data_IF_657034748003
#
_entry.id   IF_657034748003
#
_cell.length_a   1.000
_cell.length_b   1.000
_cell.length_c   1.000
_cell.angle_alpha   90.00
_cell.angle_beta   90.00
_cell.angle_gamma   90.00
#
_symmetry.space_group_name_H-M   'P 1'
#
loop_
_entity.id
_entity.type
_entity.pdbx_description
1 polymer ?
#
# COMPACT_ATOMS: atom_id res chain seq x y z
N UNK A 1 5.97 8.50 -8.68
CA UNK A 1 5.49 7.58 -7.78
C UNK A 1 4.55 6.62 -8.83
N UNK A 2 4.96 5.73 -8.33
CA UNK A 2 4.51 4.14 -8.87
C UNK A 2 3.31 4.66 -9.95
N UNK A 3 2.12 4.73 -9.20
CA UNK A 3 0.95 5.76 -9.92
C UNK A 3 1.18 6.61 -11.10
N UNK A 4 1.35 7.52 -10.96
CA UNK A 4 1.84 8.78 -11.53
C UNK A 4 2.83 8.38 -12.50
N UNK A 5 3.64 7.62 -12.75
CA UNK A 5 4.73 6.88 -13.47
C UNK A 5 3.98 5.76 -14.30
N UNK A 6 2.59 5.45 -14.53
CA UNK A 6 1.61 4.95 -14.57
C UNK A 6 0.88 5.20 -15.64
N UNK A 7 -0.11 6.25 -15.06
CA UNK A 7 -1.60 6.87 -15.69
C UNK A 7 -1.27 8.50 -15.22
N UNK A 8 0.23 8.91 -15.26
CA UNK A 8 -0.08 10.36 -15.05
C UNK A 8 -0.57 10.64 -13.71
N UNK A 9 -0.45 12.14 -13.55
CA UNK A 9 -0.63 12.83 -12.29
C UNK A 9 -2.58 12.93 -12.07
N UNK A 10 -3.31 13.10 -12.77
CA UNK A 10 -4.39 13.22 -12.60
C UNK A 10 -5.49 12.66 -11.82
N UNK A 11 -5.44 11.31 -11.65
CA UNK A 11 -5.79 10.96 -10.39
C UNK A 11 -5.44 11.61 -8.86
N UNK A 12 -4.69 12.13 -8.97
CA UNK A 12 -4.43 13.04 -7.67
C UNK A 12 -5.73 13.94 -7.29
N UNK A 13 -6.34 14.53 -8.16
CA UNK A 13 -7.38 15.57 -8.33
C UNK A 13 -8.76 14.80 -8.44
N UNK A 14 -8.48 13.18 -9.17
CA UNK A 14 -9.77 12.73 -9.50
C UNK A 14 -9.68 11.48 -9.49
N UNK A 15 -10.08 10.65 -8.13
CA UNK A 15 -10.28 9.02 -7.89
C UNK A 15 -10.41 8.15 -8.85
N UNK A 16 -11.30 8.99 -9.57
CA UNK A 16 -12.26 7.56 -10.37
C UNK A 16 -11.38 7.66 -11.87
N UNK A 17 -10.20 8.20 -12.11
CA UNK A 17 -8.85 8.16 -13.17
C UNK A 17 -8.29 6.57 -12.68
N UNK A 18 -8.24 6.39 -11.35
CA UNK A 18 -7.50 5.24 -10.72
C UNK A 18 -7.96 3.68 -11.73
N UNK A 19 -9.10 3.25 -12.12
CA UNK A 19 -9.61 2.89 -13.21
C UNK A 19 -8.69 2.38 -14.72
N UNK A 20 -7.66 3.73 -14.93
CA UNK A 20 -6.80 3.61 -15.60
C UNK A 20 -5.53 2.54 -15.25
N UNK A 21 -5.78 1.60 -14.10
CA UNK A 21 -5.10 0.97 -13.68
C UNK A 21 -5.05 -0.55 -14.14
N UNK A 22 -6.45 -1.06 -14.79
CA UNK A 22 -7.09 -2.25 -14.76
C UNK A 22 -6.05 -2.62 -16.11
N UNK A 23 -5.94 -2.39 -16.92
CA UNK A 23 -4.95 -2.86 -17.98
C UNK A 23 -3.63 -3.78 -17.31
N UNK A 24 -2.99 -2.98 -15.74
CA UNK A 24 -2.20 -3.36 -15.24
C UNK A 24 -2.01 -4.04 -14.35
N UNK A 25 -3.10 -4.73 -14.19
CA UNK A 25 -3.61 -5.68 -13.16
C UNK A 25 -2.49 -7.46 -13.31
N UNK A 26 -2.73 -8.07 -14.80
CA UNK A 26 -1.65 -9.01 -15.12
C UNK A 26 -0.28 -8.69 -15.86
N UNK A 27 -0.09 -7.45 -15.38
CA UNK A 27 1.45 -6.97 -15.74
C UNK A 27 2.47 -7.60 -14.70
N UNK A 28 3.20 -8.54 -14.61
CA UNK A 28 4.22 -9.18 -13.75
C UNK A 28 5.07 -7.91 -13.35
N UNK A 29 5.51 -6.93 -14.51
CA UNK A 29 6.43 -5.81 -13.75
C UNK A 29 5.68 -4.81 -13.13
N UNK A 30 4.73 -4.55 -13.27
CA UNK A 30 4.07 -3.46 -12.45
C UNK A 30 3.55 -4.23 -11.43
N UNK A 31 3.37 -5.54 -11.13
CA UNK A 31 2.86 -6.06 -9.64
C UNK A 31 4.05 -6.32 -9.18
N UNK A 32 4.95 -6.62 -9.97
CA UNK A 32 6.50 -6.54 -8.67
C UNK A 32 7.20 -5.29 -8.20
N UNK A 33 6.73 -4.18 -9.45
CA UNK A 33 6.94 -2.78 -8.35
C UNK A 33 6.11 -1.97 -7.31
N UNK A 34 5.12 -2.58 -7.79
CA UNK A 34 3.79 -2.55 -6.46
C UNK A 34 3.89 -3.21 -5.35
N UNK A 35 4.83 -4.07 -5.72
CA UNK A 35 5.49 -5.29 -4.66
C UNK A 35 6.43 -4.46 -3.55
N UNK A 36 7.27 -3.97 -4.40
CA UNK A 36 8.45 -3.05 -3.70
C UNK A 36 7.79 -2.03 -2.82
N UNK A 37 6.94 -1.43 -3.62
CA UNK A 37 6.34 -0.10 -2.95
C UNK A 37 5.29 -0.69 -1.47
N UNK A 38 4.70 -1.93 -1.60
CA UNK A 38 4.57 -2.53 -0.47
C UNK A 38 4.91 -3.10 0.68
N UNK A 39 6.59 -3.65 0.66
CA UNK A 39 7.04 -3.41 1.45
C UNK A 39 7.92 -2.44 1.94
N UNK A 40 8.16 -1.47 0.98
CA UNK A 40 8.52 -0.10 1.81
C UNK A 40 8.18 0.28 2.73
N UNK A 41 6.93 0.16 2.79
CA UNK A 41 5.90 1.05 3.05
C UNK A 41 5.57 -0.29 4.58
N UNK A 42 5.96 -1.31 4.49
CA UNK A 42 6.12 -2.05 6.08
C UNK A 42 6.57 -1.75 6.39
N UNK A 43 8.19 -2.09 6.07
CA UNK A 43 9.42 -1.47 6.58
C UNK A 43 9.61 -0.30 7.38
N UNK A 44 8.73 0.53 7.22
CA UNK A 44 8.65 2.02 7.63
C UNK A 44 7.57 1.89 8.76
N UNK A 45 6.72 1.11 8.41
CA UNK A 45 5.49 0.96 9.89
C UNK A 45 6.29 0.26 10.89
N UNK A 46 6.79 -1.05 10.41
CA UNK A 46 7.71 -1.98 11.36
C UNK A 46 8.96 -1.10 12.76
N UNK A 47 9.38 -0.21 11.58
CA UNK A 47 10.63 0.64 12.36
C UNK A 47 9.39 1.52 13.18
N UNK A 48 8.73 2.36 12.62
CA UNK A 48 7.42 3.56 13.78
C UNK A 48 7.35 2.46 15.02
N UNK A 49 6.45 1.34 15.03
CA UNK A 49 6.13 0.33 15.75
C UNK A 49 7.05 0.28 17.17
N UNK A 50 8.40 -0.11 16.54
CA UNK A 50 8.93 -0.83 17.08
C UNK A 50 9.84 1.02 17.57
N UNK A 51 10.00 1.72 17.24
CA UNK A 51 10.17 3.25 18.37
C UNK A 51 9.04 3.54 18.85
N UNK A 52 7.87 3.64 19.13
CA UNK A 52 6.53 4.13 19.72
C UNK A 52 6.70 3.09 20.59
N UNK A 53 6.50 1.65 20.42
CA UNK A 53 6.21 0.65 21.27
C UNK A 53 6.95 0.05 21.27
N UNK A 54 8.25 -0.52 21.30
CA UNK A 54 9.44 -1.14 21.20
C UNK A 54 8.87 -2.45 21.05
N UNK A 55 7.65 -2.65 20.43
CA UNK A 55 7.50 -4.03 19.29
C UNK A 55 8.15 -4.38 18.55
N UNK A 56 8.69 -5.89 18.38
CA UNK A 56 9.33 -5.67 16.73
C UNK A 56 8.39 -6.75 15.89
N UNK A 57 7.66 -6.01 14.53
CA UNK A 57 6.88 -7.06 13.87
C UNK A 57 7.35 -7.44 12.80
N UNK A 58 7.30 -8.64 12.45
CA UNK A 58 8.66 -8.93 11.25
C UNK A 58 7.37 -8.11 9.48
N UNK A 59 8.22 -7.73 9.27
CA UNK A 59 8.14 -7.22 7.91
C UNK A 59 7.08 -7.76 6.68
N UNK A 60 7.49 -9.40 6.45
CA UNK A 60 6.91 -10.32 5.97
C UNK A 60 5.43 -10.31 6.58
N UNK A 61 4.79 -10.49 7.64
CA UNK A 61 3.10 -10.65 8.57
C UNK A 61 2.42 -9.92 7.57
N UNK A 62 1.53 -9.86 7.54
CA UNK A 62 0.40 -9.57 7.12
C UNK A 62 -0.12 -8.21 7.90
N UNK A 63 -0.26 -6.87 7.64
CA UNK A 63 -0.39 -6.12 8.46
C UNK A 63 -2.23 -6.20 7.92
N UNK A 64 -3.07 -6.46 8.64
CA UNK A 64 -4.54 -6.05 8.79
C UNK A 64 -4.51 -5.03 9.95
N UNK A 65 -5.55 -4.16 9.70
CA UNK A 65 -6.15 -3.06 10.53
C UNK A 65 -7.80 -3.41 10.53
N UNK A 66 -8.14 -3.09 11.85
CA UNK A 66 -9.46 -3.13 12.09
C UNK A 66 -10.03 -2.29 12.09
N UNK A 67 -11.21 -1.46 11.63
CA UNK A 67 -11.92 -0.63 11.96
C UNK A 67 -13.15 -0.59 13.08
N UNK A 68 -12.31 0.20 14.06
CA UNK A 68 -13.14 0.73 14.82
C UNK A 68 -14.58 1.01 15.57
N UNK A 69 -15.14 1.21 14.02
CA UNK A 69 -16.62 1.07 13.63
C UNK A 69 -17.43 0.26 13.33
N UNK A 70 -16.77 -1.14 13.05
CA UNK A 70 -17.69 -2.11 13.10
C UNK A 70 -16.99 -3.47 13.98
N UNK A 71 -17.19 -3.16 15.32
CA UNK A 71 -17.26 -3.67 16.52
C UNK A 71 -18.40 -3.80 17.15
N UNK A 72 -19.84 -3.38 16.40
CA UNK A 72 -21.09 -3.38 17.06
C UNK A 72 -21.57 -4.97 16.59
N UNK A 73 -21.32 -5.95 16.40
CA UNK A 73 -21.87 -7.10 16.24
C UNK A 73 -21.69 -8.11 17.12
#
# INVERSE_FOLDING_TARGET
SLIDDTIGDAWRLDAAKLVDLEPFTGDAAFLQQLGEVKRARKDIMATYIKQKYNVTVPADSIFVYTNQADSSV
#
